data_IF_558401810744
#
_entry.id   IF_558401810744
#
_cell.length_a   1.000
_cell.length_b   1.000
_cell.length_c   1.000
_cell.angle_alpha   90.00
_cell.angle_beta   90.00
_cell.angle_gamma   90.00
#
_symmetry.space_group_name_H-M   'P 1'
#
loop_
_entity.id
_entity.type
_entity.pdbx_description
1 polymer ?
#
# COMPACT_ATOMS: atom_id res chain seq x y z
N UNK A 1 13.34 16.09 6.85
CA UNK A 1 14.94 15.26 7.01
C UNK A 1 13.93 14.21 5.68
N UNK A 2 14.51 13.95 4.54
CA UNK A 2 14.63 12.95 3.77
C UNK A 2 15.35 11.71 4.08
N UNK A 3 14.50 10.78 5.03
CA UNK A 3 14.92 9.39 5.10
C UNK A 3 15.81 8.98 3.79
N UNK A 4 17.08 8.63 3.90
CA UNK A 4 17.86 7.83 3.03
C UNK A 4 16.88 6.56 2.79
N UNK A 5 16.36 6.91 1.84
CA UNK A 5 15.25 4.97 1.01
C UNK A 5 16.16 4.21 0.72
N UNK A 6 16.61 3.02 1.74
CA UNK A 6 16.79 2.22 1.74
C UNK A 6 16.20 1.21 0.43
N UNK A 7 17.54 1.00 -0.17
CA UNK A 7 16.49 0.45 -1.75
C UNK A 7 16.00 -0.89 -1.30
N UNK A 8 15.37 -2.01 -1.68
CA UNK A 8 15.15 -3.43 -1.71
C UNK A 8 16.33 -3.73 -2.25
N UNK A 9 16.79 -5.12 -1.56
CA UNK A 9 17.99 -6.03 -1.91
C UNK A 9 17.94 -6.11 -3.16
N UNK A 10 18.55 -5.80 -3.92
CA UNK A 10 18.88 -6.29 -5.42
C UNK A 10 18.19 -8.12 -5.60
N UNK A 11 19.02 -8.98 -5.03
CA UNK A 11 18.09 -10.09 -5.11
C UNK A 11 16.83 -10.41 -5.30
N UNK A 12 16.06 -9.23 -4.10
CA UNK A 12 14.50 -9.21 -4.51
C UNK A 12 13.98 -8.70 -5.64
N UNK A 13 14.57 -7.50 -5.74
CA UNK A 13 14.17 -6.86 -7.26
C UNK A 13 13.99 -7.96 -8.37
N UNK A 14 15.46 -8.74 -8.72
CA UNK A 14 15.49 -8.99 -9.60
C UNK A 14 14.06 -10.74 -9.66
N UNK A 15 13.93 -11.23 -8.69
CA UNK A 15 12.98 -11.75 -8.30
C UNK A 15 11.71 -11.48 -8.85
N UNK A 16 10.98 -10.28 -8.25
CA UNK A 16 10.15 -9.60 -8.75
C UNK A 16 9.79 -8.99 -10.16
N UNK A 17 10.99 -8.87 -11.11
CA UNK A 17 10.88 -8.18 -12.50
C UNK A 17 9.79 -8.61 -13.30
N UNK A 18 9.80 -10.00 -12.81
CA UNK A 18 8.75 -10.91 -14.17
C UNK A 18 7.58 -11.36 -13.58
N UNK A 19 7.22 -10.22 -12.36
CA UNK A 19 6.03 -10.59 -11.86
C UNK A 19 4.87 -9.85 -11.83
N UNK A 20 3.55 -9.99 -11.81
CA UNK A 20 2.40 -8.89 -11.51
C UNK A 20 2.68 -9.32 -9.75
N UNK A 21 2.43 -7.65 -9.97
CA UNK A 21 2.60 -7.45 -8.14
C UNK A 21 1.62 -6.83 -7.93
N UNK A 22 0.78 -6.93 -6.31
CA UNK A 22 0.68 -5.88 -5.92
C UNK A 22 0.50 -6.05 -4.33
N UNK A 23 0.33 -5.32 -3.46
CA UNK A 23 0.65 -5.03 -2.56
C UNK A 23 -0.86 -4.75 -1.19
N UNK A 24 -0.64 -5.40 -0.12
CA UNK A 24 -1.94 -5.15 0.60
C UNK A 24 -1.32 -4.55 1.51
N UNK A 25 -0.95 -3.61 2.43
CA UNK A 25 -0.34 -2.77 3.45
C UNK A 25 -0.97 -2.65 4.43
N UNK A 26 -0.50 -2.87 5.70
CA UNK A 26 -1.52 -2.62 7.51
C UNK A 26 -2.65 -3.44 7.05
N UNK A 27 -2.07 -4.22 7.21
CA UNK A 27 -3.65 -5.44 7.00
C UNK A 27 -3.84 -5.78 8.63
N UNK A 28 -5.23 -5.72 8.63
CA UNK A 28 -5.71 -6.13 10.23
C UNK A 28 -6.92 -7.59 9.98
N UNK A 29 -6.92 -8.25 11.22
CA UNK A 29 -7.96 -9.42 11.04
C UNK A 29 -8.93 -9.35 10.01
N UNK A 30 -9.17 -10.52 9.21
CA UNK A 30 -9.91 -11.05 8.38
C UNK A 30 -9.49 -10.37 6.83
N UNK A 31 -8.12 -9.12 6.96
CA UNK A 31 -8.03 -8.91 5.61
C UNK A 31 -7.18 -9.65 4.90
N UNK A 32 -6.14 -10.36 5.42
CA UNK A 32 -5.08 -11.22 4.97
C UNK A 32 -6.00 -12.14 4.10
N UNK A 33 -6.95 -13.00 4.90
CA UNK A 33 -7.41 -13.72 4.06
C UNK A 33 -8.40 -13.06 2.60
N UNK A 34 -9.12 -12.16 3.01
CA UNK A 34 -9.51 -11.47 1.76
C UNK A 34 -8.39 -11.03 0.55
N UNK A 35 -7.41 -10.85 1.00
CA UNK A 35 -6.03 -10.66 -0.16
C UNK A 35 -5.69 -11.92 -0.39
N UNK A 36 -5.46 -13.27 0.36
CA UNK A 36 -5.58 -14.97 -0.45
C UNK A 36 -6.37 -15.06 -1.08
N UNK A 37 -7.93 -14.89 -1.01
CA UNK A 37 -8.88 -15.11 -1.97
C UNK A 37 -8.94 -14.07 -3.18
N UNK A 38 -8.35 -12.77 -2.91
CA UNK A 38 -8.32 -12.11 -4.24
C UNK A 38 -6.56 -12.83 -5.01
N UNK A 39 -6.33 -12.69 -4.61
CA UNK A 39 -5.14 -14.35 -5.14
C UNK A 39 -5.27 -15.01 -6.10
N UNK A 40 -5.93 -16.16 -5.06
CA UNK A 40 -6.49 -17.05 -5.62
C UNK A 40 -7.25 -16.95 -7.15
N UNK A 41 -7.93 -15.79 -6.95
CA UNK A 41 -8.70 -15.67 -8.04
C UNK A 41 -8.13 -14.74 -9.31
N UNK A 42 -7.41 -13.86 -8.99
CA UNK A 42 -6.30 -13.47 -10.19
C UNK A 42 -5.48 -14.32 -10.67
N UNK A 43 -4.61 -15.18 -9.51
CA UNK A 43 -3.98 -16.40 -10.05
C UNK A 43 -4.48 -17.53 -11.48
N UNK A 44 -6.10 -17.89 -11.34
CA UNK A 44 -6.73 -18.08 -12.58
C UNK A 44 -6.08 -17.06 -14.11
N UNK A 45 -5.91 -16.35 -13.98
CA UNK A 45 -5.54 -15.30 -15.17
C UNK A 45 -4.23 -15.15 -15.51
N UNK A 46 -3.41 -14.75 -14.37
CA UNK A 46 -2.20 -14.31 -13.85
C UNK A 46 -0.71 -15.20 -13.34
N UNK A 47 -0.60 -16.35 -14.20
CA UNK A 47 0.49 -17.30 -13.24
C UNK A 47 1.63 -16.77 -12.73
N UNK A 48 2.21 -15.66 -13.23
CA UNK A 48 3.35 -15.11 -12.71
C UNK A 48 2.41 -14.19 -11.28
N UNK A 49 1.75 -14.27 -10.81
CA UNK A 49 1.05 -13.41 -9.78
C UNK A 49 2.06 -13.54 -8.34
N UNK A 50 2.63 -12.30 -7.37
CA UNK A 50 3.28 -12.26 -6.47
C UNK A 50 1.70 -11.42 -5.62
N UNK A 51 1.56 -11.51 -4.67
CA UNK A 51 0.71 -10.78 -3.34
C UNK A 51 1.54 -10.11 -2.34
N UNK A 52 2.27 -9.45 -2.15
CA UNK A 52 3.06 -8.58 -1.05
C UNK A 52 1.77 -8.23 -0.16
N UNK A 53 1.82 -9.07 1.13
CA UNK A 53 1.03 -8.72 2.55
C UNK A 53 2.09 -8.15 3.56
N UNK A 54 1.67 -6.70 4.25
CA UNK A 54 2.22 -5.52 5.40
C UNK A 54 1.10 -6.16 6.19
N UNK A 55 1.23 -7.08 7.34
CA UNK A 55 0.91 -6.97 8.29
C UNK A 55 1.03 -5.67 9.52
N UNK A 56 -0.07 -4.94 9.69
CA UNK A 56 0.12 -3.24 10.95
C UNK A 56 0.93 -4.18 12.30
N UNK A 57 0.47 -5.45 12.16
CA UNK A 57 1.10 -5.96 13.60
C UNK A 57 1.78 -7.20 13.13
N UNK A 58 3.21 -7.54 13.36
CA UNK A 58 3.97 -8.46 13.17
C UNK A 58 3.87 -9.31 13.75
N UNK A 59 3.35 -9.26 15.13
CA UNK A 59 2.91 -10.97 15.80
C UNK A 59 1.80 -11.40 15.80
N UNK A 60 1.23 -10.65 14.76
CA UNK A 60 0.02 -11.88 14.24
C UNK A 60 0.74 -12.75 13.46
N UNK A 61 2.01 -12.84 12.53
CA UNK A 61 2.44 -13.38 11.14
C UNK A 61 2.32 -14.87 11.46
N UNK A 62 2.49 -15.31 12.73
CA UNK A 62 2.15 -16.79 12.86
C UNK A 62 0.43 -17.68 12.51
N UNK A 63 -0.33 -16.70 13.47
CA UNK A 63 -1.90 -17.05 13.14
C UNK A 63 -1.88 -16.83 11.50
N UNK A 64 -1.87 -15.47 10.97
CA UNK A 64 -1.82 -15.49 9.55
C UNK A 64 -1.44 -16.74 8.78
N UNK A 65 0.07 -16.84 8.96
CA UNK A 65 0.16 -18.02 7.76
C UNK A 65 -0.75 -19.36 8.37
N UNK A 66 -1.24 -19.67 9.09
CA UNK A 66 -2.14 -20.45 9.71
C UNK A 66 -3.34 -20.78 8.76
N UNK A 67 -4.03 -19.09 9.12
CA UNK A 67 -5.37 -18.86 8.27
C UNK A 67 -5.02 -19.39 6.66
N UNK A 68 -3.83 -18.55 6.15
CA UNK A 68 -3.97 -18.82 5.19
C UNK A 68 -3.51 -20.02 4.44
N UNK A 69 -2.58 -20.52 5.42
CA UNK A 69 -2.19 -22.25 4.61
C UNK A 69 -3.50 -23.07 4.46
N UNK A 70 -4.57 -23.55 4.87
CA UNK A 70 -5.46 -24.34 4.49
C UNK A 70 -6.09 -23.62 3.13
N UNK A 71 -5.63 -22.62 2.43
CA UNK A 71 -5.90 -22.10 1.28
C UNK A 71 -4.77 -22.44 0.24
N UNK A 72 -4.15 -23.62 0.41
CA UNK A 72 -3.21 -24.01 -0.75
C UNK A 72 -2.23 -23.11 -1.53
N UNK A 73 -1.66 -22.26 -0.41
CA UNK A 73 -0.95 -20.98 -1.10
C UNK A 73 0.18 -21.35 -0.47
N UNK A 74 1.16 -21.58 -1.40
CA UNK A 74 2.55 -20.62 -1.12
C UNK A 74 3.73 -19.50 -1.08
N UNK A 75 3.16 -19.54 1.09
CA UNK A 75 3.65 -18.26 1.53
C UNK A 75 5.21 -18.12 2.26
N UNK A 76 5.66 -17.14 1.75
CA UNK A 76 7.29 -17.06 1.85
C UNK A 76 7.40 -16.13 2.63
N UNK A 77 8.45 -15.51 4.34
CA UNK A 77 8.53 -15.04 4.81
C UNK A 77 9.92 -14.10 4.57
N UNK A 78 9.43 -12.70 4.75
CA UNK A 78 10.41 -11.47 4.42
C UNK A 78 11.77 -11.77 5.06
N UNK A 79 11.73 -12.58 6.54
CA UNK A 79 12.79 -12.78 7.48
C UNK A 79 13.55 -13.34 6.97
N UNK A 80 13.02 -14.80 5.91
CA UNK A 80 13.73 -15.48 5.88
C UNK A 80 14.71 -15.48 4.76
N UNK A 81 14.91 -13.89 4.59
CA UNK A 81 15.74 -13.58 2.91
C UNK A 81 15.81 -14.64 1.66
N UNK A 82 14.79 -15.32 1.22
CA UNK A 82 14.79 -15.81 0.39
C UNK A 82 15.58 -15.34 -0.90
N UNK A 83 16.19 -16.57 -1.53
CA UNK A 83 16.98 -16.27 -2.59
C UNK A 83 16.61 -16.02 -4.16
N UNK A 84 15.27 -17.15 -4.22
CA UNK A 84 14.42 -16.64 -5.46
C UNK A 84 12.77 -17.12 -4.79
N UNK A 85 11.78 -16.38 -5.40
CA UNK A 85 10.50 -16.05 -5.52
C UNK A 85 9.79 -17.41 -6.12
N UNK A 86 10.61 -18.10 -6.60
CA UNK A 86 9.52 -19.35 -7.89
C UNK A 86 8.65 -20.14 -6.93
N UNK A 87 7.60 -19.76 -7.50
CA UNK A 87 6.19 -20.79 -7.13
C UNK A 87 5.91 -19.86 -5.81
N UNK A 88 6.54 -18.69 -5.16
CA UNK A 88 5.74 -18.19 -4.04
C UNK A 88 4.91 -17.37 -4.43
N UNK A 89 3.47 -17.33 -4.12
CA UNK A 89 1.76 -16.59 -3.79
C UNK A 89 1.92 -15.32 -3.19
N UNK A 90 2.34 -15.83 -1.94
CA UNK A 90 2.24 -14.29 -0.70
C UNK A 90 3.91 -14.85 -0.40
N UNK A 91 4.19 -13.21 -0.65
CA UNK A 91 5.13 -12.61 0.19
C UNK A 91 5.34 -11.85 1.56
N UNK A 92 4.62 -12.26 2.90
CA UNK A 92 4.47 -11.92 4.01
C UNK A 92 5.50 -11.45 4.77
N UNK A 93 5.16 -10.02 4.59
CA UNK A 93 6.47 -8.96 5.48
C UNK A 93 6.35 -8.99 7.08
N UNK A 94 7.37 -9.88 7.30
CA UNK A 94 7.40 -9.80 8.72
C UNK A 94 8.13 -9.08 9.60
N UNK A 95 8.81 -8.26 9.31
CA UNK A 95 9.48 -7.18 9.64
C UNK A 95 8.86 -5.33 9.68
N UNK A 96 9.30 -4.77 10.67
CA UNK A 96 9.40 -3.33 10.74
C UNK A 96 10.20 -2.51 9.90
N UNK A 97 9.46 -1.22 9.56
CA UNK A 97 10.52 -0.10 8.86
C UNK A 97 10.26 -0.34 7.52
N UNK A 98 10.46 -1.30 6.65
CA UNK A 98 10.38 -1.82 5.70
C UNK A 98 9.68 -1.31 3.92
N UNK A 99 7.99 -0.83 4.98
CA UNK A 99 7.37 -0.54 4.21
C UNK A 99 7.12 0.44 2.88
N UNK A 100 7.96 1.23 2.89
CA UNK A 100 8.42 2.16 1.79
C UNK A 100 8.88 1.21 0.59
N UNK A 101 9.65 0.72 1.18
CA UNK A 101 10.50 -0.30 0.02
C UNK A 101 9.74 -0.90 -0.99
N UNK A 102 8.29 -1.82 -0.33
CA UNK A 102 7.45 -2.20 -0.89
C UNK A 102 6.74 -1.30 -2.22
N UNK A 103 6.23 -0.26 -1.06
CA UNK A 103 5.27 0.65 -2.33
C UNK A 103 6.03 1.19 -3.63
N UNK A 104 7.83 1.27 -3.15
CA UNK A 104 8.51 1.57 -4.75
C UNK A 104 8.29 -0.04 -5.95
N UNK A 105 8.05 -0.84 -5.09
CA UNK A 105 7.90 -1.98 -5.84
C UNK A 105 6.87 -2.25 -6.49
N UNK A 106 5.23 -1.63 -6.13
CA UNK A 106 3.93 -2.17 -6.01
C UNK A 106 3.59 -0.92 -6.91
N UNK A 107 2.84 -0.83 -8.03
CA UNK A 107 2.14 -0.20 -8.77
C UNK A 107 0.39 -0.23 -8.23
N UNK A 108 0.56 -1.20 -7.07
CA UNK A 108 -0.89 -1.30 -6.70
C UNK A 108 -0.74 -1.24 -5.20
N UNK A 109 -1.74 -0.71 -4.12
CA UNK A 109 -1.63 -1.06 -2.84
C UNK A 109 -3.22 -0.96 -2.27
N UNK A 110 -3.42 -1.80 -1.92
CA UNK A 110 -4.85 -1.70 -0.67
C UNK A 110 -4.72 -1.48 0.61
N UNK A 111 -4.92 -0.64 0.95
CA UNK A 111 -4.79 0.01 2.47
C UNK A 111 -5.66 -0.86 3.12
N UNK A 112 -5.70 -1.50 4.15
CA UNK A 112 -5.56 -2.31 5.37
C UNK A 112 -6.22 -1.44 6.21
N UNK A 113 -6.94 -1.80 7.28
CA UNK A 113 -7.99 -1.23 8.38
C UNK A 113 -9.25 -0.56 7.55
N UNK A 114 -9.37 -0.87 6.59
CA UNK A 114 -10.48 -0.21 5.75
C UNK A 114 -11.99 -1.10 5.32
N UNK A 115 -11.60 -2.90 5.32
CA UNK A 115 -12.53 -3.60 5.11
C UNK A 115 -13.08 -3.78 6.63
N UNK A 116 -12.59 -4.57 7.47
CA UNK A 116 -12.52 -5.26 8.30
C UNK A 116 -12.03 -4.33 9.46
N UNK A 117 -11.55 -3.42 9.75
CA UNK A 117 -11.38 -2.27 10.51
C UNK A 117 -12.34 -1.34 10.77
N UNK A 118 -11.98 -0.19 11.77
CA UNK A 118 -12.53 1.19 12.16
C UNK A 118 -11.22 2.45 11.24
N UNK A 119 -11.40 3.59 10.79
CA UNK A 119 -11.00 4.68 10.45
C UNK A 119 -9.87 4.43 9.97
N UNK A 120 -9.70 3.47 9.14
CA UNK A 120 -8.76 3.06 8.04
C UNK A 120 -6.81 3.58 8.49
N UNK A 121 -6.51 3.61 7.80
CA UNK A 121 -4.86 4.12 7.31
C UNK A 121 -4.57 5.13 6.65
N UNK A 122 -3.17 6.31 6.45
CA UNK A 122 -2.97 7.10 6.21
C UNK A 122 -2.90 6.58 4.40
N UNK A 123 -3.30 7.21 3.34
CA UNK A 123 -3.06 6.74 1.68
C UNK A 123 -2.37 7.82 0.72
N UNK A 124 -1.45 8.61 2.18
CA UNK A 124 -0.24 9.44 1.28
C UNK A 124 0.94 8.79 0.94
N UNK A 125 1.74 8.19 1.80
CA UNK A 125 2.93 7.54 1.74
C UNK A 125 2.69 6.29 0.61
N UNK A 126 1.74 5.45 -0.08
CA UNK A 126 2.21 5.07 -1.38
C UNK A 126 1.46 5.57 -2.22
N UNK A 127 0.63 6.69 -2.22
CA UNK A 127 0.44 7.85 -3.37
C UNK A 127 1.53 8.56 -3.55
N UNK A 128 2.29 9.26 -2.88
CA UNK A 128 3.17 9.82 -3.37
C UNK A 128 4.46 8.85 -3.68
N UNK A 129 4.67 8.02 -3.36
CA UNK A 129 5.71 7.00 -4.13
C UNK A 129 5.41 6.22 -5.74
N UNK A 130 3.75 6.71 -5.89
CA UNK A 130 3.27 6.12 -7.21
C UNK A 130 2.35 4.96 -7.30
N UNK A 131 2.27 4.58 -6.40
CA UNK A 131 1.17 3.48 -5.95
C UNK A 131 -0.25 3.75 -6.48
N UNK A 132 -0.87 3.46 -7.22
CA UNK A 132 -2.55 3.50 -6.93
C UNK A 132 -3.23 2.81 -6.10
N UNK A 133 -4.12 3.57 -5.01
CA UNK A 133 -4.72 2.88 -3.77
C UNK A 133 -5.63 2.72 -3.84
N UNK A 134 -6.10 1.08 -3.44
CA UNK A 134 -7.22 0.39 -3.30
C UNK A 134 -7.53 0.70 -1.60
N UNK A 135 -8.88 1.14 -1.19
CA UNK A 135 -9.50 1.05 0.13
C UNK A 135 -11.00 0.67 0.30
N UNK A 136 -11.10 0.07 1.57
CA UNK A 136 -12.48 -0.18 2.52
C UNK A 136 -13.73 1.00 2.34
N UNK A 137 -14.76 0.30 2.76
CA UNK A 137 -14.97 1.29 2.99
C UNK A 137 -15.51 2.29 4.98
N UNK A 138 -14.58 2.09 5.78
CA UNK A 138 -14.25 2.12 6.39
C UNK A 138 -12.50 3.68 6.93
N UNK A 139 -12.96 4.67 6.57
CA UNK A 139 -12.21 5.33 6.60
C UNK A 139 -11.82 6.95 7.07
N UNK A 140 -13.28 6.77 7.86
CA UNK A 140 -13.25 7.86 9.26
C UNK A 140 -12.39 8.49 9.42
N UNK A 141 -11.19 8.61 9.29
CA UNK A 141 -10.04 9.50 10.13
C UNK A 141 -8.73 9.78 8.67
N UNK A 142 -9.89 9.24 7.65
CA UNK A 142 -8.71 9.89 6.45
C UNK A 142 -10.11 10.42 5.22
N UNK A 143 -11.26 10.50 5.73
CA UNK A 143 -12.60 10.12 4.71
C UNK A 143 -12.13 11.70 3.48
N UNK A 144 -11.88 12.88 4.04
CA UNK A 144 -11.57 13.91 3.12
C UNK A 144 -10.26 13.70 2.19
N UNK A 145 -8.68 13.23 2.69
CA UNK A 145 -7.90 12.97 1.94
C UNK A 145 -8.40 11.76 0.82
N UNK A 146 -9.12 10.61 1.13
CA UNK A 146 -9.46 9.70 0.39
C UNK A 146 -10.26 10.51 -0.49
N UNK A 147 -11.32 10.73 -0.46
CA UNK A 147 -12.17 11.59 -1.19
C UNK A 147 -11.26 12.69 -2.18
N UNK A 148 -10.32 13.22 -1.81
CA UNK A 148 -9.17 13.94 -2.54
C UNK A 148 -8.89 12.99 -3.67
N UNK A 149 -8.40 12.26 -3.46
CA UNK A 149 -7.42 11.24 -4.15
C UNK A 149 -8.04 10.69 -4.90
N UNK A 150 -9.45 9.94 -4.50
CA UNK A 150 -10.44 9.63 -5.31
C UNK A 150 -10.83 10.16 -6.41
N UNK A 151 -10.90 11.60 -6.47
CA UNK A 151 -11.44 12.85 -7.53
C UNK A 151 -10.12 12.91 -8.42
N UNK A 152 -9.02 12.90 -8.23
CA UNK A 152 -7.82 12.71 -8.67
C UNK A 152 -7.69 11.62 -9.27
N UNK A 153 -8.45 10.56 -9.14
CA UNK A 153 -8.01 9.15 -9.97
C UNK A 153 -7.32 8.64 -9.44
N UNK A 154 -6.56 8.53 -7.98
CA UNK A 154 -5.56 7.62 -7.72
C UNK A 154 -5.63 7.17 -6.70
N UNK A 155 -6.61 7.21 -6.34
CA UNK A 155 -7.43 6.04 -5.17
C UNK A 155 -8.53 5.60 -5.46
N UNK A 156 -9.14 4.27 -5.60
CA UNK A 156 -10.51 3.22 -5.57
C UNK A 156 -11.03 2.92 -4.64
N UNK A 157 -12.42 2.94 -3.91
CA UNK A 157 -13.28 2.34 -2.71
C UNK A 157 -13.55 1.05 -3.75
N UNK A 158 -13.59 -0.08 -2.91
CA UNK A 158 -13.98 -1.47 -2.95
C UNK A 158 -14.57 -1.93 -1.64
N UNK A 159 -15.34 -2.67 -1.68
CA UNK A 159 -16.31 -3.75 -0.73
C UNK A 159 -16.04 -4.77 -0.45
N UNK A 160 -14.97 -5.40 -0.70
CA UNK A 160 -14.56 -6.88 -0.29
C UNK A 160 -13.71 -7.94 -1.73
N UNK A 161 -14.01 -9.01 -1.51
CA UNK A 161 -13.53 -10.37 -2.54
C UNK A 161 -12.89 -9.33 -4.07
N UNK A 162 -14.54 -9.40 -4.41
CA UNK A 162 -14.81 -9.65 -5.98
C UNK A 162 -14.54 -7.85 -6.32
N UNK A 163 -14.77 -7.34 -5.68
CA UNK A 163 -15.12 -5.29 -5.84
C UNK A 163 -12.99 -5.32 -5.95
N UNK A 164 -12.29 -5.76 -5.10
CA UNK A 164 -10.73 -6.10 -4.86
C UNK A 164 -10.22 -6.72 -6.09
N UNK A 165 -10.78 -7.73 -6.28
CA UNK A 165 -10.23 -8.95 -7.39
C UNK A 165 -10.55 -7.72 -9.06
N UNK A 166 -11.80 -7.16 -8.65
CA UNK A 166 -12.07 -6.67 -10.72
C UNK A 166 -11.04 -5.41 -10.14
N UNK A 167 -11.06 -4.88 -9.53
CA UNK A 167 -9.96 -3.17 -9.54
C UNK A 167 -8.56 -3.66 -9.68
N UNK A 168 -7.76 -4.54 -9.18
CA UNK A 168 -6.75 -4.98 -9.48
C UNK A 168 -6.48 -5.90 -10.74
N UNK A 169 -7.10 -6.39 -11.00
CA UNK A 169 -7.12 -6.97 -12.56
C UNK A 169 -7.35 -5.84 -13.52
N UNK A 170 -7.92 -4.49 -13.36
CA UNK A 170 -8.09 -3.15 -14.20
C UNK A 170 -6.96 -2.49 -14.41
N UNK A 171 -6.18 -2.85 -12.79
CA UNK A 171 -4.93 -1.47 -12.82
C UNK A 171 -3.80 -2.37 -13.32
N UNK A 172 -3.64 -3.78 -13.11
CA UNK A 172 -2.42 -4.35 -13.65
C UNK A 172 -1.98 -4.65 -14.84
N UNK A 173 -2.79 -4.91 -16.02
CA UNK A 173 -2.21 -4.47 -16.85
C UNK A 173 -2.46 -2.90 -17.49
N UNK A 174 -2.49 -1.98 -17.22
CA UNK A 174 -2.62 -0.65 -17.43
C UNK A 174 -1.27 -0.11 -16.72
N UNK A 175 -0.51 0.71 -17.42
CA UNK A 175 0.76 1.79 -17.11
C UNK A 175 0.28 2.68 -15.54
N UNK A 176 0.94 3.00 -14.95
CA UNK A 176 1.04 4.17 -13.93
C UNK A 176 0.80 5.53 -14.06
N UNK A 177 -0.42 5.68 -14.02
CA UNK A 177 -0.73 6.97 -14.32
C UNK A 177 0.39 8.39 -13.59
N UNK A 178 1.29 8.36 -13.58
CA UNK A 178 2.78 9.61 -13.02
C UNK A 178 1.98 11.01 -13.36
N UNK A 179 1.29 11.07 -13.81
CA UNK A 179 1.10 12.63 -14.52
C UNK A 179 0.25 12.95 -12.97
N UNK A 180 -0.86 12.12 -12.22
CA UNK A 180 -1.09 12.10 -10.82
C UNK A 180 -1.00 12.35 -9.96
N UNK A 181 0.11 11.72 -9.70
CA UNK A 181 1.04 11.67 -8.51
C UNK A 181 1.72 12.67 -8.81
N UNK A 182 2.19 13.73 -10.20
CA UNK A 182 3.02 14.66 -9.89
C UNK A 182 1.73 15.96 -9.30
N UNK A 183 0.56 15.47 -9.23
CA UNK A 183 -0.15 17.11 -8.82
C UNK A 183 -0.28 16.89 -7.45
N UNK A 184 -0.22 15.55 -6.66
CA UNK A 184 -0.53 15.66 -5.26
C UNK A 184 0.68 16.09 -4.62
N UNK A 185 1.93 15.45 -5.19
CA UNK A 185 3.15 16.25 -4.51
C UNK A 185 3.48 17.62 -5.00
N UNK A 186 2.95 18.35 -6.23
CA UNK A 186 2.69 19.59 -5.84
C UNK A 186 1.07 20.42 -4.90
N UNK A 187 0.55 19.78 -4.84
CA UNK A 187 -0.04 19.86 -3.88
C UNK A 187 0.40 20.18 -2.25
N UNK A 188 0.96 18.97 -2.20
CA UNK A 188 1.58 18.81 -1.11
C UNK A 188 2.48 19.61 -0.49
N UNK A 189 3.36 20.62 -1.67
CA UNK A 189 4.33 21.22 -1.17
C UNK A 189 3.71 22.67 -0.81
N UNK A 190 2.31 23.07 -1.93
CA UNK A 190 1.60 24.61 -1.70
C UNK A 190 1.05 23.96 -0.71
N UNK A 191 0.42 23.33 0.02
CA UNK A 191 0.00 23.16 1.40
C UNK A 191 1.04 23.27 2.66
N UNK A 192 2.15 23.17 2.51
CA UNK A 192 3.53 23.32 3.21
C UNK A 192 4.23 24.53 3.43
N UNK A 193 4.10 24.87 2.23
CA UNK A 193 4.22 26.39 1.97
C UNK A 193 2.88 27.53 2.56
N UNK A 194 2.40 27.44 1.94
CA UNK A 194 0.94 28.31 2.38
C UNK A 194 1.42 28.19 4.17
N UNK A 195 1.14 26.98 4.71
CA UNK A 195 1.02 26.84 6.58
C UNK A 195 2.59 27.32 7.06
N UNK A 196 3.57 27.40 6.20
CA UNK A 196 4.85 28.14 6.71
C UNK A 196 4.73 29.57 6.86
N UNK A 197 4.23 30.14 5.69
CA UNK A 197 3.83 31.26 5.82
C UNK A 197 2.91 31.93 6.95
N UNK A 198 1.58 31.16 7.21
CA UNK A 198 0.93 31.65 7.85
C UNK A 198 1.84 31.83 9.68
N UNK A 199 2.02 30.91 9.84
CA UNK A 199 3.12 30.11 11.15
C UNK A 199 4.04 31.45 11.11
N UNK A 200 5.02 32.09 10.33
CA UNK A 200 5.69 32.98 9.84
C UNK A 200 5.25 34.32 10.48
N UNK A 201 4.40 34.27 9.60
CA UNK A 201 3.15 35.41 9.90
C UNK A 201 2.50 35.91 11.48
N UNK A 202 2.24 34.77 12.06
CA UNK A 202 1.71 34.82 13.49
C UNK A 202 2.90 35.27 14.20
N UNK A 203 3.90 34.33 14.03
CA UNK A 203 5.31 35.12 14.94
C UNK A 203 5.38 36.14 14.53
N UNK A 204 5.69 36.76 13.56
CA UNK A 204 5.92 38.10 13.66
C UNK A 204 4.97 39.25 14.10
N UNK A 205 3.75 39.09 14.11
CA UNK A 205 2.79 39.44 14.59
C UNK A 205 2.57 39.66 16.45
N UNK A 206 3.17 38.53 17.04
CA UNK A 206 3.62 38.67 18.06
C UNK A 206 4.65 39.31 18.63
N UNK A 207 6.09 39.53 17.82
CA UNK A 207 6.91 39.82 18.19
C UNK A 207 6.70 42.00 17.78
N UNK A 208 6.23 42.04 17.36
CA UNK A 208 5.56 43.36 17.15
C UNK A 208 4.68 43.84 18.28
N UNK A 209 4.19 42.99 19.53
CA UNK A 209 3.13 43.50 20.02
C UNK A 209 4.09 43.28 21.65
N UNK A 210 5.28 43.29 21.71
CA UNK A 210 6.06 43.24 22.27
C UNK A 210 7.38 44.36 22.49
#
# INVERSE_FOLDING_TARGET
>A
QQSKLTKLDNTFLKNINLKKIWCASSTHPGEEIICADVHINLKKKYKNLLTIIIPRHIHRVNKIVNEIKGLDLNIVLHSSKPKKLNNTDIYLVDTYGETQKFYHSSDIVFMGKSISGKGGQNPLEPTNLGSTVLYGPNVDNFKDTYKLLNKLKVAYKVNGVKTLTQSIDKLITKPNNKKNYLKIAKMGKKILNETKDEINSLFNNEIKKT
#
